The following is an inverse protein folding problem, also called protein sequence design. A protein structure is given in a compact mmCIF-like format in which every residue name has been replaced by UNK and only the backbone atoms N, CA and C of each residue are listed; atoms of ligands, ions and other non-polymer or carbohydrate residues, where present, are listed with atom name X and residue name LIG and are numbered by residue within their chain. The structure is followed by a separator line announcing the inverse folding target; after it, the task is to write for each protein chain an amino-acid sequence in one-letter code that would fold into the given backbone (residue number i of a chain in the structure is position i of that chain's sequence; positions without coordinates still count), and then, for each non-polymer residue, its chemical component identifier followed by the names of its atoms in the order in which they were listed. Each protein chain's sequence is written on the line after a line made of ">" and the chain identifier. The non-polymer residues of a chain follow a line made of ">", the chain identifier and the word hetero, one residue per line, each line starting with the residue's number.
data_IF_036630308946
#
_entry.id   IF_036630308946
#
_cell.length_a   1.000
_cell.length_b   1.000
_cell.length_c   1.000
_cell.angle_alpha   90.00
_cell.angle_beta   90.00
_cell.angle_gamma   90.00
#
_symmetry.space_group_name_H-M   'P 1'
#
loop_
_entity.id
_entity.type
_entity.pdbx_description
1 polymer ?
#
# COMPACT_ATOMS: atom_id res chain seq x y z
N UNK A 1 6.45 32.11 -26.31
CA UNK A 1 5.86 30.73 -25.50
C UNK A 1 7.18 30.29 -25.08
N UNK A 2 7.93 29.94 -26.24
CA UNK A 2 8.87 28.97 -25.32
C UNK A 2 9.91 29.29 -24.18
N UNK A 3 10.59 30.68 -24.99
CA UNK A 3 11.40 31.26 -23.42
C UNK A 3 10.83 31.35 -22.27
N UNK A 4 9.43 32.20 -22.54
CA UNK A 4 8.32 31.85 -21.17
C UNK A 4 8.81 30.81 -20.10
N UNK A 5 8.74 29.40 -21.21
CA UNK A 5 8.87 27.79 -20.30
C UNK A 5 10.32 27.47 -19.92
N UNK A 6 10.79 27.88 -20.54
CA UNK A 6 12.17 28.01 -20.08
C UNK A 6 12.59 28.70 -19.24
N UNK A 7 12.20 29.54 -18.73
CA UNK A 7 12.40 30.67 -17.76
C UNK A 7 11.50 30.20 -16.35
N UNK A 8 10.44 29.71 -16.64
CA UNK A 8 9.65 29.45 -15.80
C UNK A 8 10.03 27.90 -15.53
N UNK A 9 10.65 26.65 -15.87
CA UNK A 9 11.27 25.99 -15.53
C UNK A 9 12.81 25.90 -14.91
N UNK A 10 13.78 27.15 -15.20
CA UNK A 10 14.80 27.33 -14.52
C UNK A 10 14.65 27.94 -13.03
N UNK A 11 13.31 28.96 -13.10
CA UNK A 11 13.19 29.32 -11.70
C UNK A 11 12.28 28.01 -10.51
N UNK A 12 12.05 27.61 -11.06
CA UNK A 12 11.30 26.22 -10.51
C UNK A 12 12.36 25.25 -10.01
N UNK A 13 13.11 25.75 -10.97
CA UNK A 13 14.18 24.17 -10.34
C UNK A 13 15.35 25.27 -9.73
N UNK A 14 15.36 26.83 -9.47
CA UNK A 14 16.24 27.38 -8.29
C UNK A 14 15.32 27.40 -7.22
N UNK A 15 13.90 27.80 -7.26
CA UNK A 15 13.48 28.09 -5.75
C UNK A 15 12.48 27.44 -5.60
N UNK A 16 11.91 26.47 -6.24
CA UNK A 16 10.63 25.22 -5.89
C UNK A 16 11.19 24.48 -5.17
N UNK A 17 10.73 23.74 -4.06
CA UNK A 17 11.30 22.24 -3.77
C UNK A 17 10.46 21.36 -4.43
N UNK A 18 10.17 20.77 -5.85
CA UNK A 18 9.97 19.81 -6.07
C UNK A 18 10.67 18.92 -6.27
N UNK A 19 10.25 17.89 -5.32
CA UNK A 19 10.68 16.66 -4.66
C UNK A 19 11.14 15.77 -6.62
N UNK A 20 11.90 14.76 -5.86
CA UNK A 20 12.09 13.98 -7.49
C UNK A 20 11.24 12.87 -7.47
N UNK A 21 10.53 12.56 -8.53
CA UNK A 21 9.24 11.52 -9.05
C UNK A 21 10.71 10.15 -9.45
N UNK A 22 11.40 9.50 -8.26
CA UNK A 22 11.94 8.32 -8.26
C UNK A 22 11.21 7.50 -8.94
N UNK A 23 9.93 7.21 -9.07
CA UNK A 23 8.91 6.57 -9.67
C UNK A 23 8.72 6.05 -11.42
N UNK A 24 8.96 4.64 -11.71
CA UNK A 24 8.75 4.77 -13.19
C UNK A 24 7.58 3.77 -13.78
N UNK A 25 6.83 4.06 -14.30
CA UNK A 25 6.03 2.71 -15.20
C UNK A 25 6.26 1.94 -15.52
N UNK A 26 5.42 0.87 -15.00
CA UNK A 26 5.84 -0.50 -16.17
C UNK A 26 4.50 -1.18 -16.65
N UNK A 27 5.02 -1.74 -18.06
CA UNK A 27 3.95 -2.18 -18.93
C UNK A 27 2.89 -3.21 -18.14
N UNK A 28 3.72 -3.87 -17.38
CA UNK A 28 3.42 -4.90 -16.82
C UNK A 28 3.05 -5.13 -15.55
N UNK A 29 3.94 -4.32 -14.86
CA UNK A 29 3.27 -4.37 -13.19
C UNK A 29 2.94 -3.16 -12.68
N UNK A 30 2.38 -2.17 -13.63
CA UNK A 30 2.51 -0.89 -13.84
C UNK A 30 3.21 -0.19 -13.33
N UNK A 31 3.69 0.53 -11.81
CA UNK A 31 4.65 1.06 -11.26
C UNK A 31 5.66 0.22 -10.77
N UNK A 32 6.82 0.82 -10.55
CA UNK A 32 8.06 0.55 -9.80
C UNK A 32 8.81 1.81 -9.36
N UNK A 33 9.73 1.72 -8.67
CA UNK A 33 11.00 2.71 -8.34
C UNK A 33 11.51 2.54 -9.29
N UNK A 34 12.37 3.99 -9.64
CA UNK A 34 13.88 3.33 -10.49
C UNK A 34 14.70 2.52 -10.21
N UNK A 35 15.45 1.51 -10.91
CA UNK A 35 16.15 0.19 -10.05
C UNK A 35 17.44 0.96 -9.78
N UNK A 36 18.08 -0.08 -9.02
CA UNK A 36 19.44 0.55 -8.33
C UNK A 36 19.64 1.71 -7.58
N UNK A 37 18.33 2.39 -7.46
CA UNK A 37 18.77 3.89 -6.61
C UNK A 37 19.23 3.21 -4.98
N UNK A 38 20.63 4.20 -4.81
CA UNK A 38 21.10 4.52 -3.49
C UNK A 38 20.94 5.67 -3.12
N UNK A 39 20.11 6.89 -3.31
CA UNK A 39 20.33 8.23 -2.85
C UNK A 39 19.78 8.91 -2.17
N UNK A 40 19.88 10.16 -1.30
CA UNK A 40 18.74 10.87 -0.32
C UNK A 40 17.34 11.22 -1.27
N UNK A 41 16.02 10.63 -1.48
CA UNK A 41 15.20 11.36 -1.48
C UNK A 41 14.54 12.18 -0.73
N UNK A 42 14.15 13.25 -0.93
CA UNK A 42 13.57 14.24 -0.29
C UNK A 42 11.90 13.84 -0.02
N UNK A 43 11.29 13.66 0.84
CA UNK A 43 10.00 13.17 1.79
C UNK A 43 9.50 14.05 2.29
N UNK A 44 8.02 14.75 1.54
CA UNK A 44 7.60 16.15 1.74
C UNK A 44 6.26 15.98 3.12
N UNK A 45 6.37 14.87 3.31
CA UNK A 45 5.42 14.73 4.22
C UNK A 45 6.34 14.31 6.00
N UNK A 46 7.33 14.45 6.04
CA UNK A 46 8.34 14.41 7.09
C UNK A 46 9.49 15.71 6.75
N UNK A 47 9.30 16.71 5.39
CA UNK A 47 9.71 17.81 5.27
C UNK A 47 11.58 17.30 5.17
N UNK A 48 12.17 16.20 4.50
CA UNK A 48 13.57 15.73 5.33
C UNK A 48 13.97 14.53 4.38
N UNK A 49 15.18 14.64 3.70
CA UNK A 49 15.82 13.23 2.89
C UNK A 49 15.55 12.24 3.49
N UNK A 50 15.20 10.95 2.98
CA UNK A 50 15.34 9.74 3.52
C UNK A 50 16.08 8.63 2.28
N UNK A 51 17.53 8.27 2.64
CA UNK A 51 17.94 7.15 2.04
C UNK A 51 17.03 6.02 1.53
N UNK A 52 16.43 6.11 0.17
CA UNK A 52 15.76 5.19 -0.93
C UNK A 52 17.01 4.55 -1.49
N UNK A 53 16.78 3.26 -0.73
CA UNK A 53 17.54 1.93 -1.40
C UNK A 53 16.63 0.94 -2.11
N UNK A 54 16.78 0.90 -3.92
CA UNK A 54 16.19 -0.06 -4.75
C UNK A 54 16.73 -1.33 -5.32
N UNK A 55 16.44 -2.68 -5.22
CA UNK A 55 17.39 -3.28 -6.02
C UNK A 55 17.11 -3.26 -7.54
N UNK A 56 17.68 -4.11 -8.30
CA UNK A 56 17.51 -3.70 -9.40
C UNK A 56 16.00 -4.30 -10.12
N UNK A 57 15.15 -4.86 -9.79
CA UNK A 57 13.71 -4.83 -10.07
C UNK A 57 13.45 -3.52 -10.09
N UNK A 58 13.18 -2.28 -8.74
CA UNK A 58 12.85 -1.11 -8.48
C UNK A 58 12.17 -1.77 -7.50
N UNK A 59 12.23 -2.20 -6.53
CA UNK A 59 11.52 -2.53 -5.63
C UNK A 59 12.41 -2.22 -3.85
N UNK A 60 11.92 -1.66 -3.06
CA UNK A 60 12.64 -1.39 -1.63
C UNK A 60 13.56 -2.38 -1.47
N UNK A 61 14.53 -2.01 -1.00
CA UNK A 61 15.53 -3.45 -0.17
C UNK A 61 16.80 -3.70 -1.09
N UNK A 62 17.57 -4.72 -1.31
CA UNK A 62 18.23 -5.13 -1.22
C UNK A 62 18.23 -6.31 -2.74
N UNK A 63 19.55 -6.09 -3.87
CA UNK A 63 19.14 -7.51 -4.77
C UNK A 63 19.33 -8.72 -3.78
N UNK A 64 18.10 -9.62 -4.41
CA UNK A 64 17.92 -11.20 -3.67
C UNK A 64 18.27 -12.06 -5.33
N UNK A 65 18.51 -13.35 -4.62
CA UNK A 65 18.80 -14.19 -6.04
C UNK A 65 17.40 -14.75 -6.29
N UNK A 66 16.98 -15.00 -7.49
CA UNK A 66 15.66 -15.27 -7.88
C UNK A 66 16.01 -16.82 -7.51
N UNK A 67 16.94 -17.94 -7.70
CA UNK A 67 17.03 -19.01 -6.92
C UNK A 67 16.89 -18.97 -5.39
N UNK A 68 16.03 -19.20 -4.36
CA UNK A 68 15.69 -19.40 -2.87
C UNK A 68 16.98 -20.21 -2.54
N UNK A 69 18.08 -19.57 -1.78
CA UNK A 69 18.67 -20.45 -0.82
C UNK A 69 18.66 -21.12 -0.28
N UNK A 70 18.92 -22.25 0.04
CA UNK A 70 18.96 -23.63 1.09
C UNK A 70 18.74 -22.86 2.37
N UNK A 71 17.72 -23.41 3.09
CA UNK A 71 17.68 -22.87 4.24
C UNK A 71 16.87 -21.10 4.57
N UNK A 72 16.46 -20.67 3.66
CA UNK A 72 16.11 -19.49 3.62
C UNK A 72 14.52 -19.50 3.26
N UNK A 73 13.85 -18.74 4.29
CA UNK A 73 12.53 -18.90 4.16
C UNK A 73 12.06 -17.30 3.57
N UNK A 74 11.28 -17.02 2.66
CA UNK A 74 10.93 -15.60 1.73
C UNK A 74 9.58 -15.18 2.29
N UNK A 75 9.84 -14.39 2.42
CA UNK A 75 8.27 -13.74 2.54
C UNK A 75 8.20 -12.87 1.42
N UNK A 76 7.08 -12.38 0.47
CA UNK A 76 7.22 -11.21 -0.20
C UNK A 76 5.83 -10.68 0.09
N UNK A 77 6.00 -9.50 0.73
CA UNK A 77 4.66 -8.25 0.86
C UNK A 77 4.71 -7.24 0.28
N UNK A 78 3.28 -7.34 -0.75
CA UNK A 78 3.22 -6.66 -1.28
C UNK A 78 2.06 -5.83 -1.09
N UNK A 79 2.04 -4.13 -1.61
CA UNK A 79 0.95 -3.18 -0.88
C UNK A 79 1.54 -1.87 -1.51
N UNK A 80 0.65 -1.05 -0.93
CA UNK A 80 0.91 0.54 -1.41
C UNK A 80 1.71 1.24 -0.62
N UNK A 81 1.65 2.78 -0.62
CA UNK A 81 2.54 3.71 0.09
C UNK A 81 2.91 3.22 1.41
N UNK A 82 1.48 2.50 2.39
CA UNK A 82 2.45 2.16 3.75
C UNK A 82 3.38 0.83 3.47
N UNK A 83 3.21 0.06 2.43
CA UNK A 83 4.52 -0.92 2.32
C UNK A 83 5.97 -0.64 1.82
N UNK A 84 5.71 0.59 1.38
CA UNK A 84 7.04 1.41 0.21
C UNK A 84 7.60 1.99 1.19
N UNK A 85 7.12 2.52 2.32
CA UNK A 85 7.42 3.34 3.61
C UNK A 85 8.32 4.46 3.22
N UNK A 86 7.96 5.20 2.17
CA UNK A 86 9.02 6.42 1.65
C UNK A 86 9.92 7.27 2.94
N UNK A 87 9.21 7.28 3.93
CA UNK A 87 9.31 8.35 4.91
C UNK A 87 10.24 7.79 6.40
N UNK A 88 10.22 6.66 5.95
CA UNK A 88 11.03 5.72 6.67
C UNK A 88 12.17 5.33 6.53
N UNK A 89 13.61 5.05 7.53
CA UNK A 89 14.87 4.23 6.71
C UNK A 89 14.22 2.76 6.46
N UNK A 90 15.36 2.10 5.86
CA UNK A 90 15.33 1.03 5.28
C UNK A 90 14.34 0.18 6.36
N UNK A 91 15.30 -0.16 7.63
CA UNK A 91 15.31 -0.85 9.24
C UNK A 91 14.42 -0.25 9.79
N UNK A 92 14.01 0.95 9.53
CA UNK A 92 12.69 1.10 10.46
C UNK A 92 11.35 0.76 9.83
N UNK A 93 11.26 0.46 8.77
CA UNK A 93 9.99 -0.16 7.87
C UNK A 93 9.39 -1.34 9.13
N UNK A 94 8.08 -1.60 8.23
CA UNK A 94 7.75 -2.69 9.56
C UNK A 94 7.81 -3.85 8.02
N UNK A 95 8.30 -3.88 7.11
CA UNK A 95 8.82 -5.22 6.09
C UNK A 95 10.37 -5.88 6.78
N UNK A 96 11.33 -4.41 7.03
CA UNK A 96 12.25 -4.25 7.59
C UNK A 96 12.81 -4.83 9.16
N UNK A 97 11.86 -4.68 9.85
CA UNK A 97 11.36 -5.09 11.57
C UNK A 97 10.90 -6.15 11.27
N UNK A 98 9.98 -6.81 10.38
CA UNK A 98 9.84 -7.72 10.51
C UNK A 98 10.66 -8.68 9.89
N UNK A 99 11.58 -8.67 9.26
CA UNK A 99 12.92 -9.95 8.91
C UNK A 99 13.67 -9.68 10.03
N UNK A 100 13.77 -8.50 11.18
CA UNK A 100 14.56 -8.77 11.90
C UNK A 100 14.21 -9.35 13.34
N UNK A 101 12.65 -9.66 13.52
CA UNK A 101 11.94 -10.19 14.68
C UNK A 101 11.77 -11.41 14.36
N UNK A 102 11.40 -11.59 12.60
CA UNK A 102 11.74 -13.43 12.35
C UNK A 102 12.92 -13.92 12.48
N UNK A 103 13.95 -13.43 12.27
CA UNK A 103 15.55 -13.44 12.63
C UNK A 103 15.94 -13.72 14.21
N UNK A 104 15.36 -13.36 14.75
CA UNK A 104 15.44 -13.08 15.86
C UNK A 104 14.88 -14.16 16.64
N UNK A 105 14.10 -14.90 16.70
CA UNK A 105 12.45 -15.60 16.83
C UNK A 105 12.87 -16.88 16.15
N UNK A 106 13.76 -17.18 14.99
CA UNK A 106 13.82 -18.48 14.14
C UNK A 106 15.07 -18.94 15.23
N UNK A 107 14.19 -20.35 15.33
CA UNK A 107 14.59 -21.65 16.49
C UNK A 107 15.08 -22.98 15.97
N UNK A 108 14.78 -22.50 14.37
CA UNK A 108 15.11 -24.18 13.70
C UNK A 108 16.41 -23.32 12.57
N UNK A 109 16.72 -22.38 13.23
CA UNK A 109 18.03 -21.58 12.21
C UNK A 109 17.46 -21.51 11.06
N UNK A 110 16.27 -21.44 10.38
CA UNK A 110 16.00 -20.84 9.12
C UNK A 110 16.55 -19.20 8.87
N UNK A 111 17.04 -18.75 7.98
CA UNK A 111 17.04 -17.46 7.37
C UNK A 111 15.49 -16.76 6.98
N UNK A 112 15.50 -16.00 7.29
CA UNK A 112 14.04 -14.78 6.93
C UNK A 112 14.75 -13.73 5.86
N UNK A 113 14.12 -14.04 5.07
CA UNK A 113 14.34 -12.84 3.56
C UNK A 113 12.53 -12.32 3.98
N UNK A 114 12.49 -10.70 4.04
CA UNK A 114 11.07 -9.93 3.76
C UNK A 114 11.65 -9.22 2.87
N UNK A 115 10.72 -9.49 1.70
CA UNK A 115 10.87 -8.72 0.47
C UNK A 115 9.71 -7.61 0.50
N UNK A 116 10.44 -6.11 0.08
CA UNK A 116 9.35 -5.46 0.03
C UNK A 116 8.78 -4.93 -1.10
N UNK A 117 7.59 -5.66 -1.49
CA UNK A 117 7.07 -5.09 -2.99
C UNK A 117 6.22 -3.60 -2.91
N UNK A 118 6.41 -3.06 -2.10
CA UNK A 118 5.57 -1.50 -2.06
C UNK A 118 5.71 -1.06 -2.81
N UNK A 119 4.66 -0.38 -3.14
CA UNK A 119 4.57 1.09 -4.30
C UNK A 119 3.55 1.56 -4.28
N UNK A 120 4.04 3.02 -3.93
CA UNK A 120 2.41 4.01 -3.98
C UNK A 120 1.46 4.16 -4.82
N UNK A 121 0.19 4.28 -4.43
CA UNK A 121 -0.93 3.93 -5.54
C UNK A 121 -1.62 2.58 -6.21
N UNK A 122 -0.94 1.00 -5.41
CA UNK A 122 -1.25 0.18 -5.90
C UNK A 122 -2.62 -0.12 -5.19
N UNK A 123 -3.61 -0.80 -5.81
CA UNK A 123 -4.49 -1.55 -5.24
C UNK A 123 -4.00 -3.06 -5.70
N UNK A 124 -4.48 -4.11 -4.55
CA UNK A 124 -4.57 -5.29 -5.17
C UNK A 124 -4.58 -6.09 -6.45
N UNK A 125 -5.35 -5.63 -7.57
CA UNK A 125 -5.04 -5.82 -9.14
C UNK A 125 -3.59 -5.62 -9.51
N UNK A 126 -2.98 -4.28 -8.94
CA UNK A 126 -1.70 -4.19 -9.70
C UNK A 126 -1.01 -4.74 -8.92
N UNK A 127 -1.06 -5.55 -7.87
CA UNK A 127 -0.48 -6.02 -6.69
C UNK A 127 -0.58 -7.85 -7.42
N UNK A 128 -1.30 -8.31 -7.74
CA UNK A 128 -1.70 -9.69 -8.32
C UNK A 128 -0.92 -9.44 -10.04
N UNK A 129 -1.05 -8.74 -10.40
CA UNK A 129 0.05 -8.41 -12.17
C UNK A 129 1.07 -8.62 -12.06
N UNK A 130 1.92 -7.43 -10.02
CA UNK A 130 3.18 -7.74 -9.57
C UNK A 130 3.44 -9.34 -9.48
N UNK A 131 2.53 -10.07 -8.80
CA UNK A 131 2.84 -11.77 -8.89
C UNK A 131 3.16 -12.13 -9.72
N UNK A 132 2.28 -11.95 -10.70
CA UNK A 132 2.18 -12.85 -11.93
C UNK A 132 3.68 -12.53 -12.52
N UNK A 133 4.29 -12.39 -12.85
CA UNK A 133 5.29 -10.60 -13.82
C UNK A 133 6.77 -10.91 -13.38
N UNK A 134 6.94 -10.85 -11.69
CA UNK A 134 8.00 -10.91 -10.65
C UNK A 134 8.23 -12.08 -9.87
N UNK A 135 7.24 -11.73 -8.61
CA UNK A 135 7.35 -12.07 -7.00
C UNK A 135 6.93 -13.60 -7.04
N UNK A 136 6.55 -14.29 -8.11
CA UNK A 136 6.44 -16.00 -7.94
C UNK A 136 7.37 -16.32 -8.76
N UNK A 137 8.36 -15.52 -9.22
CA UNK A 137 9.57 -16.72 -9.97
C UNK A 137 10.78 -16.26 -8.89
N UNK A 138 10.44 -15.46 -7.45
CA UNK A 138 11.39 -15.47 -6.70
C UNK A 138 10.79 -16.49 -5.58
N UNK A 139 10.20 -17.41 -5.88
CA UNK A 139 9.86 -18.50 -4.89
C UNK A 139 9.38 -17.84 -3.62
N UNK A 140 8.38 -17.67 -3.50
CA UNK A 140 7.95 -16.96 -1.96
C UNK A 140 7.83 -18.14 -1.17
N UNK A 141 7.73 -18.50 0.09
CA UNK A 141 7.22 -19.54 1.03
C UNK A 141 5.52 -18.41 1.60
N UNK A 142 5.76 -17.79 1.42
CA UNK A 142 4.35 -16.28 2.14
C UNK A 142 4.38 -15.42 1.23
N UNK A 143 3.31 -15.08 0.67
CA UNK A 143 2.61 -13.87 0.22
C UNK A 143 1.95 -13.18 0.52
N UNK A 144 2.01 -11.82 1.47
CA UNK A 144 1.06 -11.35 1.88
C UNK A 144 0.73 -9.88 1.04
N UNK A 145 -0.90 -9.94 1.46
CA UNK A 145 -1.16 -8.80 0.47
C UNK A 145 -1.34 -7.74 1.50
N UNK A 146 -0.48 -6.81 2.28
CA UNK A 146 -0.87 -5.21 3.13
C UNK A 146 -1.73 -4.60 2.80
N UNK A 147 -2.85 -5.18 2.75
CA UNK A 147 -4.03 -4.00 2.49
C UNK A 147 -4.21 -2.44 3.21
N UNK A 148 -4.33 -1.33 2.33
CA UNK A 148 -4.35 -0.52 2.89
C UNK A 148 -5.95 -0.16 2.93
N UNK A 149 -6.51 0.16 4.60
CA UNK A 149 -7.87 -0.16 4.54
C UNK A 149 -8.39 1.29 4.09
N UNK A 150 -7.72 2.55 3.70
CA UNK A 150 -8.34 3.77 3.02
C UNK A 150 -8.11 3.81 1.50
N UNK A 151 -7.21 3.13 0.96
CA UNK A 151 -6.50 3.33 -0.35
C UNK A 151 -7.41 2.50 -1.14
N UNK A 152 -6.73 0.58 -0.76
CA UNK A 152 -6.78 -0.01 -2.00
C UNK A 152 -8.06 -0.39 -2.62
N UNK A 153 -9.00 -0.17 -1.74
CA UNK A 153 -10.42 -0.49 -1.99
C UNK A 153 -10.80 0.54 -3.31
N UNK A 154 -10.32 1.95 -3.25
CA UNK A 154 -11.12 2.61 -3.79
C UNK A 154 -9.92 2.52 -5.07
N UNK A 155 -8.52 1.93 -5.07
CA UNK A 155 -7.77 2.18 -6.35
C UNK A 155 -7.91 0.27 -6.93
N UNK A 156 -8.68 -0.38 -6.42
CA UNK A 156 -9.00 -1.73 -7.30
C UNK A 156 -10.06 -1.33 -8.61
N UNK A 157 -11.29 -0.40 -7.66
CA UNK A 157 -12.33 0.19 -8.58
C UNK A 157 -12.20 1.09 -9.55
N UNK A 158 -12.86 0.69 -10.80
CA UNK A 158 -12.54 1.85 -11.92
C UNK A 158 -13.37 2.83 -12.11
N UNK A 159 -14.49 2.57 -10.73
CA UNK A 159 -15.84 3.73 -10.57
C UNK A 159 -15.39 4.56 -9.76
N UNK A 160 -14.32 4.12 -8.84
CA UNK A 160 -13.75 5.04 -7.03
C UNK A 160 -11.97 5.44 -7.34
N UNK A 161 -11.31 4.77 -8.23
CA UNK A 161 -10.29 5.50 -8.53
C UNK A 161 -10.32 6.49 -9.70
N UNK A 162 -9.92 7.49 -9.14
CA UNK A 162 -9.31 8.91 -10.50
C UNK A 162 -7.96 8.34 -10.91
N UNK A 163 -7.25 7.73 -10.71
CA UNK A 163 -6.04 7.88 -11.70
C UNK A 163 -5.76 6.39 -11.66
N UNK A 164 -6.54 5.46 -11.82
CA UNK A 164 -6.13 3.46 -11.70
C UNK A 164 -4.52 3.13 -12.50
N UNK A 165 -3.81 2.86 -12.55
CA UNK A 165 -2.42 2.65 -12.68
C UNK A 165 -2.68 1.20 -13.77
N UNK A 166 -3.37 -0.23 -13.05
CA UNK A 166 -3.71 -0.98 -13.74
C UNK A 166 -5.43 -1.38 -13.02
N UNK A 167 -6.10 -1.45 -14.18
CA UNK A 167 -7.45 -1.44 -13.77
C UNK A 167 -7.93 -3.22 -13.92
N UNK A 168 -8.84 -4.18 -13.38
CA UNK A 168 -9.23 -4.89 -13.30
C UNK A 168 -10.69 -4.98 -13.23
N UNK A 169 -11.56 -5.81 -14.32
CA UNK A 169 -13.04 -6.02 -13.76
C UNK A 169 -13.60 -7.30 -13.52
N UNK A 170 -14.86 -8.07 -12.96
CA UNK A 170 -14.87 -9.07 -13.29
C UNK A 170 -15.52 -9.30 -14.78
N UNK A 171 -14.72 -10.65 -15.22
CA UNK A 171 -15.25 -10.86 -16.94
C UNK A 171 -16.05 -11.96 -16.34
N UNK A 172 -17.08 -12.56 -17.47
CA UNK A 172 -17.95 -12.95 -18.02
C UNK A 172 -17.63 -14.41 -17.28
N UNK A 173 -16.64 -14.82 -16.85
CA UNK A 173 -16.04 -16.27 -16.39
C UNK A 173 -16.38 -15.90 -15.11
N UNK A 174 -16.78 -14.61 -14.07
CA UNK A 174 -16.72 -14.25 -12.78
C UNK A 174 -15.51 -14.23 -12.23
N UNK A 175 -14.04 -14.76 -12.59
CA UNK A 175 -12.94 -14.13 -12.66
C UNK A 175 -12.48 -12.55 -13.02
N UNK A 176 -11.42 -12.19 -12.44
CA UNK A 176 -11.14 -10.85 -12.27
C UNK A 176 -9.61 -10.82 -13.76
N UNK A 177 -10.43 -9.78 -14.74
CA UNK A 177 -9.20 -10.17 -15.71
C UNK A 177 -9.03 -8.33 -16.25
N UNK A 178 -7.85 -8.01 -16.84
CA UNK A 178 -7.08 -6.85 -16.66
C UNK A 178 -7.61 -5.83 -18.20
N UNK A 179 -8.15 -4.47 -17.95
CA UNK A 179 -8.73 -3.71 -18.33
C UNK A 179 -7.76 -3.29 -19.29
N UNK A 180 -7.63 -3.47 -20.85
CA UNK A 180 -6.45 -2.62 -21.83
C UNK A 180 -6.56 -1.23 -21.56
N UNK A 181 -5.45 -0.42 -21.21
CA UNK A 181 -5.39 1.23 -21.26
C UNK A 181 -5.31 1.55 -22.58
N UNK A 182 -5.26 2.80 -23.15
CA UNK A 182 -4.83 3.15 -24.77
C UNK A 182 -3.18 3.89 -24.13
N UNK A 183 -2.72 3.39 -25.22
CA UNK A 183 -1.21 3.64 -24.79
C UNK A 183 -0.37 5.30 -25.90
N UNK A 184 -1.57 5.98 -25.99
CA UNK A 184 -1.40 7.43 -26.38
C UNK A 184 -1.31 8.45 -25.64
N UNK A 185 -1.76 8.28 -24.61
CA UNK A 185 -1.94 9.45 -23.71
C UNK A 185 -0.59 9.04 -22.70
N UNK A 186 0.03 8.13 -22.57
CA UNK A 186 0.96 7.41 -21.45
C UNK A 186 2.33 8.20 -21.70
N UNK A 187 2.67 8.69 -23.29
CA UNK A 187 4.08 8.71 -23.35
C UNK A 187 4.12 10.66 -23.42
N UNK A 188 3.39 11.36 -23.67
CA UNK A 188 3.55 12.71 -23.56
C UNK A 188 3.62 12.98 -22.15
N UNK A 189 2.63 12.50 -20.97
CA UNK A 189 2.65 12.65 -19.82
C UNK A 189 4.16 12.97 -19.15
N UNK A 190 4.74 10.99 -19.38
CA UNK A 190 5.62 10.48 -18.91
C UNK A 190 7.02 11.63 -19.14
N UNK A 191 7.11 11.35 -20.44
CA UNK A 191 7.90 12.42 -20.81
C UNK A 191 8.08 14.17 -20.43
N UNK A 192 7.30 14.16 -19.85
CA UNK A 192 7.01 16.14 -19.19
C UNK A 192 7.55 15.73 -17.50
N UNK A 193 6.82 14.71 -16.77
CA UNK A 193 7.06 14.31 -15.26
C UNK A 193 8.55 14.07 -15.18
N UNK A 194 9.06 13.39 -16.28
CA UNK A 194 10.71 12.98 -16.11
C UNK A 194 11.53 14.04 -16.20
N UNK A 195 11.53 15.27 -17.24
CA UNK A 195 12.19 16.42 -17.65
C UNK A 195 11.61 17.52 -17.27
N UNK A 196 10.43 18.37 -16.80
CA UNK A 196 10.24 19.11 -16.61
C UNK A 196 9.64 19.22 -15.05
N UNK A 197 10.66 20.16 -13.96
CA UNK A 197 10.12 20.16 -12.79
C UNK A 197 9.16 21.60 -12.88
N UNK A 198 8.87 22.35 -13.96
CA UNK A 198 7.93 23.43 -14.40
C UNK A 198 6.58 22.54 -14.22
N UNK A 199 6.44 21.97 -14.94
CA UNK A 199 5.17 20.96 -15.59
C UNK A 199 4.78 20.17 -14.17
N UNK A 200 5.88 18.86 -13.27
CA UNK A 200 5.41 18.47 -12.26
C UNK A 200 4.87 19.59 -10.78
N UNK A 201 5.88 20.65 -10.82
CA UNK A 201 5.17 21.58 -10.24
C UNK A 201 3.52 22.52 -9.91
N UNK A 202 3.66 22.60 -11.65
CA UNK A 202 2.25 23.19 -12.18
C UNK A 202 1.33 22.06 -12.04
N UNK A 203 1.77 20.67 -11.58
CA UNK A 203 0.11 19.46 -11.70
C UNK A 203 0.11 19.35 -9.92
N UNK A 204 1.26 19.62 -9.01
CA UNK A 204 1.45 19.97 -7.84
C UNK A 204 0.04 21.31 -7.44
N UNK A 205 0.58 21.86 -7.78
CA UNK A 205 -0.28 23.48 -7.47
C UNK A 205 -2.01 23.25 -8.59
N UNK A 206 -2.13 22.97 -9.71
CA UNK A 206 -3.06 22.78 -10.33
C UNK A 206 -3.77 21.36 -9.72
N UNK A 207 -3.78 20.42 -9.13
CA UNK A 207 -4.05 19.49 -7.79
C UNK A 207 -4.52 20.00 -6.50
N UNK A 208 -3.61 20.99 -6.10
CA UNK A 208 -4.23 22.13 -5.02
C UNK A 208 -5.57 22.73 -4.99
N UNK A 209 -5.71 23.43 -6.14
CA UNK A 209 -6.09 24.09 -6.52
C UNK A 209 -7.00 23.18 -7.04
N UNK A 210 -7.48 22.05 -7.93
CA UNK A 210 -8.76 21.11 -7.91
C UNK A 210 -9.33 21.04 -7.11
N UNK A 211 -8.67 20.45 -5.74
CA UNK A 211 -8.92 19.86 -4.53
C UNK A 211 -10.16 21.32 -3.62
N UNK A 212 -9.62 22.11 -4.15
CA UNK A 212 -10.09 23.88 -3.52
C UNK A 212 -11.58 23.99 -4.36
N UNK A 213 -11.45 23.72 -5.86
CA UNK A 213 -12.12 23.70 -6.51
C UNK A 213 -13.85 22.55 -7.14
N UNK A 214 -13.26 21.42 -6.85
CA UNK A 214 -14.62 19.99 -6.34
C UNK A 214 -15.17 20.83 -5.28
N UNK A 215 -16.60 20.28 -5.24
CA UNK A 215 -17.09 20.63 -4.00
C UNK A 215 -16.59 19.91 -2.75
N UNK A 216 -15.87 20.14 -1.83
CA UNK A 216 -15.19 19.06 -0.51
C UNK A 216 -16.79 18.03 -0.46
N UNK A 217 -17.65 18.24 -0.72
CA UNK A 217 -18.84 17.64 -0.44
C UNK A 217 -18.53 16.04 -1.22
N UNK A 218 -18.15 16.21 -2.39
CA UNK A 218 -18.07 14.83 -3.17
C UNK A 218 -16.82 14.29 -3.00
N UNK A 219 -15.32 15.00 -2.55
CA UNK A 219 -14.68 14.09 -2.57
C UNK A 219 -14.43 13.73 -0.29
N UNK A 220 -14.89 14.43 0.35
CA UNK A 220 -15.35 14.32 1.42
C UNK A 220 -16.07 12.97 1.91
N UNK A 221 -17.40 12.84 1.12
CA UNK A 221 -17.97 11.57 0.87
C UNK A 221 -17.60 10.46 0.52
N UNK A 222 -16.31 10.40 -0.17
CA UNK A 222 -15.59 9.09 -0.72
C UNK A 222 -14.86 8.71 0.31
N UNK A 223 -14.79 9.74 1.37
CA UNK A 223 -13.81 9.28 2.39
C UNK A 223 -14.48 8.57 3.50
N UNK A 224 -15.44 8.70 3.56
CA UNK A 224 -16.69 8.22 4.96
C UNK A 224 -17.15 6.89 4.45
N UNK A 225 -17.22 7.05 3.21
CA UNK A 225 -18.17 5.80 2.64
C UNK A 225 -17.65 4.70 2.73
N UNK A 226 -16.07 4.43 3.07
CA UNK A 226 -15.62 3.15 3.37
C UNK A 226 -15.98 2.97 4.43
N UNK A 227 -16.31 3.59 5.59
CA UNK A 227 -16.75 3.23 6.85
C UNK A 227 -18.19 3.02 6.96
N UNK A 228 -19.07 3.29 5.99
CA UNK A 228 -20.80 2.86 6.19
C UNK A 228 -20.92 1.39 5.91
N UNK A 229 -21.58 1.04 6.86
CA UNK A 229 -22.52 -0.46 6.34
C UNK A 229 -23.27 -0.44 5.30
N UNK A 230 -23.76 0.81 5.22
CA UNK A 230 -25.07 1.21 4.02
C UNK A 230 -23.98 1.25 2.91
N UNK A 231 -23.68 0.48 1.69
CA UNK A 231 -22.13 0.65 0.92
C UNK A 231 -23.35 1.10 -0.49
N UNK A 232 -23.08 1.98 -1.39
CA UNK A 232 -23.30 2.49 -2.66
C UNK A 232 -23.07 1.17 -3.56
N UNK A 233 -24.33 0.99 -4.39
CA UNK A 233 -23.53 0.04 -5.92
C UNK A 233 -21.87 -0.11 -6.08
N UNK A 234 -21.34 1.04 -6.36
CA UNK A 234 -20.00 0.93 -6.84
C UNK A 234 -19.33 0.97 -5.47
N UNK A 235 -19.63 0.63 -4.41
CA UNK A 235 -18.43 0.24 -2.76
C UNK A 235 -19.00 -1.41 -2.91
N UNK A 236 -20.50 -1.98 -3.03
CA UNK A 236 -20.61 -2.83 -3.33
C UNK A 236 -19.72 -3.95 -4.22
N UNK A 237 -19.45 -3.05 -5.63
CA UNK A 237 -18.73 -4.09 -6.89
C UNK A 237 -17.36 -3.95 -6.02
N UNK A 238 -16.77 -2.95 -5.70
CA UNK A 238 -15.56 -2.68 -5.78
C UNK A 238 -15.21 -3.57 -4.25
N UNK A 239 -16.11 -4.18 -3.54
CA UNK A 239 -15.90 -5.32 -2.29
C UNK A 239 -15.81 -6.80 -3.18
N UNK A 240 -16.91 -6.88 -4.19
CA UNK A 240 -16.94 -8.14 -5.00
C UNK A 240 -15.23 -8.45 -5.31
N UNK A 241 -14.93 -7.15 -6.67
CA UNK A 241 -14.01 -7.10 -7.17
C UNK A 241 -12.89 -7.89 -6.19
N UNK A 242 -12.35 -6.85 -5.03
CA UNK A 242 -11.51 -7.33 -4.02
C UNK A 242 -11.23 -8.57 -3.74
N UNK A 243 -12.67 -9.55 -3.44
CA UNK A 243 -12.53 -10.40 -2.90
C UNK A 243 -12.39 -11.72 -4.02
N UNK A 244 -12.71 -11.39 -5.32
CA UNK A 244 -12.39 -12.05 -6.92
C UNK A 244 -11.13 -12.29 -6.53
N UNK A 245 -9.89 -10.86 -6.49
CA UNK A 245 -8.53 -10.84 -6.92
C UNK A 245 -8.25 -11.66 -5.56
N UNK A 246 -8.61 -11.78 -4.37
CA UNK A 246 -8.06 -12.47 -2.82
C UNK A 246 -8.47 -13.67 -3.79
N UNK A 247 -9.06 -14.29 -3.53
CA UNK A 247 -9.28 -15.39 -4.75
C UNK A 247 -8.38 -15.56 -5.30
N UNK A 248 -7.68 -15.32 -6.53
CA UNK A 248 -7.10 -15.65 -7.45
C UNK A 248 -5.89 -15.87 -7.17
N UNK A 249 -6.02 -14.65 -6.05
CA UNK A 249 -4.45 -14.54 -5.53
C UNK A 249 -3.74 -16.32 -4.94
N UNK A 250 -4.97 -16.08 -3.77
CA UNK A 250 -4.70 -17.41 -2.92
C UNK A 250 -4.83 -18.67 -3.64
N UNK A 251 -5.30 -19.34 -5.00
CA UNK A 251 -5.33 -20.01 -5.50
C UNK A 251 -4.14 -19.85 -6.68
N UNK A 252 -3.59 -18.96 -7.34
CA UNK A 252 -2.05 -18.79 -7.98
C UNK A 252 -0.80 -19.09 -7.13
N UNK A 253 -1.32 -18.73 -5.86
CA UNK A 253 -0.05 -18.76 -4.38
C UNK A 253 0.31 -20.25 -4.36
N UNK A 254 -0.76 -20.99 -4.05
CA UNK A 254 -0.75 -22.43 -4.43
C UNK A 254 -0.49 -23.07 -4.77
N UNK A 255 -1.24 -23.19 -6.06
CA UNK A 255 -0.28 -23.11 -7.40
C UNK A 255 1.09 -23.46 -7.47
N UNK A 256 1.60 -22.07 -7.42
CA UNK A 256 2.95 -22.15 -7.24
C UNK A 256 3.76 -22.75 -5.52
N UNK A 257 2.98 -22.92 -4.86
CA UNK A 257 3.76 -23.56 -3.45
C UNK A 257 3.49 -22.52 -2.51
N UNK A 258 3.55 -21.06 -2.78
CA UNK A 258 3.07 -20.14 -1.66
C UNK A 258 1.72 -20.14 -0.88
N UNK A 259 2.18 -19.86 0.46
CA UNK A 259 0.92 -19.56 1.07
C UNK A 259 0.70 -18.01 1.21
N UNK A 260 -0.86 -17.90 0.99
CA UNK A 260 -1.48 -16.70 0.50
C UNK A 260 -1.46 -16.04 1.83
N UNK A 261 -1.84 -14.80 2.14
CA UNK A 261 -2.19 -13.89 3.50
C UNK A 261 -2.79 -12.37 3.31
N UNK A 262 -3.51 -12.27 4.51
CA UNK A 262 -3.99 -10.64 3.77
C UNK A 262 -3.86 -10.26 5.63
N UNK A 263 -2.69 -9.19 5.31
CA UNK A 263 -3.00 -8.49 6.35
C UNK A 263 -3.54 -6.79 6.13
N UNK A 264 -4.31 -6.65 7.23
CA UNK A 264 -5.57 -5.14 7.10
C UNK A 264 -4.69 -4.16 7.69
N UNK A 265 -3.75 -2.96 7.10
CA UNK A 265 -3.02 -1.92 7.52
C UNK A 265 -4.34 -0.81 8.01
N UNK A 266 -4.36 -0.08 9.25
CA UNK A 266 -5.41 0.62 9.36
C UNK A 266 -4.87 2.02 9.15
N UNK A 267 -5.90 3.28 9.19
CA UNK A 267 -5.64 4.32 8.95
C UNK A 267 -5.84 5.24 9.96
N UNK A 268 -5.48 6.33 10.12
CA UNK A 268 -5.16 7.12 11.80
C UNK A 268 -6.70 7.60 11.59
N UNK A 269 -7.51 7.63 10.95
CA UNK A 269 -8.70 7.75 11.11
C UNK A 269 -9.50 6.82 11.73
N UNK A 270 -9.09 5.23 11.81
CA UNK A 270 -9.69 3.89 12.20
C UNK A 270 -9.17 3.64 13.65
N UNK A 271 -7.66 4.46 13.66
CA UNK A 271 -7.25 4.69 15.18
C UNK A 271 -7.48 5.37 16.07
N UNK A 272 -7.79 6.88 15.46
CA UNK A 272 -7.51 8.01 16.26
C UNK A 272 -9.01 8.46 16.62
N UNK A 273 -9.72 8.16 17.95
CA UNK A 273 -11.34 8.59 18.22
C UNK A 273 -11.45 10.08 17.40
N UNK A 274 -11.25 10.56 17.76
CA UNK A 274 -11.10 11.95 17.41
C UNK A 274 -11.43 12.78 16.17
N UNK A 275 -10.32 12.10 15.51
CA UNK A 275 -10.33 12.24 13.70
C UNK A 275 -11.20 11.48 13.28
N UNK A 276 -12.07 10.21 13.78
CA UNK A 276 -13.14 9.51 13.45
C UNK A 276 -14.14 10.64 13.63
N UNK A 277 -14.00 10.92 14.79
CA UNK A 277 -15.42 11.62 14.97
C UNK A 277 -15.03 12.99 14.47
N UNK A 278 -14.62 13.75 13.98
CA UNK A 278 -14.16 14.80 12.69
C UNK A 278 -14.94 14.24 11.67
N UNK A 279 -14.29 13.30 11.19
CA UNK A 279 -14.76 12.71 10.00
C UNK A 279 -16.52 12.33 9.91
N UNK A 280 -16.91 12.05 11.09
CA UNK A 280 -18.52 11.86 11.00
C UNK A 280 -18.78 13.17 11.34
N UNK A 281 -18.37 14.22 11.94
CA UNK A 281 -19.45 15.34 11.41
C UNK A 281 -19.39 16.30 10.69
N UNK A 282 -18.08 15.55 9.44
CA UNK A 282 -18.06 16.09 8.04
C UNK A 282 -19.52 15.60 7.18
N UNK A 283 -19.90 14.61 7.75
CA UNK A 283 -21.05 13.89 6.76
C UNK A 283 -22.54 14.26 7.32
N UNK A 284 -23.55 14.68 6.65
CA UNK A 284 -24.19 15.37 6.88
C UNK A 284 -25.58 14.16 7.07
N UNK A 285 -26.38 14.24 7.92
CA UNK A 285 -27.69 13.02 8.15
C UNK A 285 -26.61 12.24 9.52
N UNK A 286 -27.69 10.91 9.45
CA UNK A 286 -27.62 9.83 10.32
C UNK A 286 -27.02 8.60 10.26
N UNK A 287 -25.66 8.87 9.53
CA UNK A 287 -24.69 7.97 9.20
C UNK A 287 -24.39 6.81 10.21
N UNK A 288 -24.67 5.63 10.49
CA UNK A 288 -23.84 4.89 11.03
C UNK A 288 -22.45 4.36 10.69
N UNK A 289 -21.67 5.33 10.91
CA UNK A 289 -20.05 5.16 10.28
C UNK A 289 -19.45 3.83 11.55
N UNK A 290 -18.94 3.12 10.97
CA UNK A 290 -17.87 2.39 11.69
C UNK A 290 -16.63 2.13 11.48
N UNK A 291 -15.63 2.21 12.24
CA UNK A 291 -14.37 2.84 11.62
C UNK A 291 -14.02 1.19 11.54
N UNK A 292 -14.65 0.28 11.87
CA UNK A 292 -14.00 -1.14 11.69
C UNK A 292 -14.62 -1.90 10.74
N UNK A 293 -15.79 -0.86 9.78
CA UNK A 293 -15.98 -1.56 9.11
C UNK A 293 -15.64 -2.48 7.94
N UNK A 294 -14.23 -1.64 7.33
CA UNK A 294 -13.34 -1.87 6.24
C UNK A 294 -12.62 -3.47 6.83
N UNK A 295 -12.15 -3.88 7.78
CA UNK A 295 -11.99 -5.08 8.45
C UNK A 295 -12.34 -6.07 8.68
N UNK A 296 -13.71 -5.73 9.00
CA UNK A 296 -14.65 -6.71 8.95
C UNK A 296 -15.20 -7.23 7.55
N UNK A 297 -15.26 -6.46 6.81
CA UNK A 297 -15.68 -7.09 5.12
C UNK A 297 -14.31 -7.75 4.71
N UNK A 298 -13.08 -7.51 4.91
CA UNK A 298 -11.94 -8.18 4.39
C UNK A 298 -11.59 -8.91 5.29
N UNK A 299 -12.38 -9.63 6.59
CA UNK A 299 -12.05 -10.42 7.49
C UNK A 299 -13.51 -11.59 6.92
N UNK A 300 -14.07 -11.19 6.40
CA UNK A 300 -15.92 -11.75 5.85
C UNK A 300 -15.17 -12.67 4.81
N UNK A 301 -14.37 -11.83 3.61
CA UNK A 301 -13.97 -12.42 2.58
C UNK A 301 -12.74 -12.98 2.90
N UNK A 302 -12.01 -13.04 3.75
CA UNK A 302 -10.58 -13.75 3.96
C UNK A 302 -11.33 -15.29 4.37
N UNK A 303 -12.43 -14.88 5.25
CA UNK A 303 -12.50 -16.32 5.72
C UNK A 303 -13.53 -17.44 5.17
N UNK A 304 -13.99 -16.54 3.99
CA UNK A 304 -15.07 -17.48 2.81
C UNK A 304 -14.38 -18.12 2.03
N UNK A 305 -12.83 -17.70 1.99
CA UNK A 305 -12.07 -17.85 0.69
C UNK A 305 -11.14 -18.65 1.72
N UNK A 306 -11.14 -19.02 3.01
CA UNK A 306 -10.04 -19.94 3.97
C UNK A 306 -8.61 -19.18 3.84
N UNK A 307 -8.25 -17.54 3.56
CA UNK A 307 -7.72 -17.23 3.40
C UNK A 307 -7.03 -16.65 5.05
N UNK A 308 -5.79 -16.75 5.62
CA UNK A 308 -5.27 -16.24 6.70
C UNK A 308 -5.52 -14.88 6.74
N UNK A 309 -6.08 -13.84 7.66
CA UNK A 309 -6.08 -12.82 7.78
C UNK A 309 -6.01 -11.86 8.75
N UNK A 310 -5.07 -10.85 9.30
CA UNK A 310 -4.53 -10.20 10.69
C UNK A 310 -5.26 -8.62 10.37
N UNK A 311 -5.73 -8.19 10.97
CA UNK A 311 -6.31 -6.72 11.09
C UNK A 311 -5.36 -5.90 12.47
N UNK A 312 -4.69 -5.59 11.84
CA UNK A 312 -4.43 -4.51 12.82
C UNK A 312 -4.76 -3.40 13.61
N UNK A 313 -6.05 -3.19 13.32
CA UNK A 313 -6.81 -2.01 13.56
C UNK A 313 -7.31 -1.51 14.96
N UNK A 314 -7.62 -3.26 15.89
CA UNK A 314 -7.18 -3.10 16.96
C UNK A 314 -6.36 -3.15 17.78
N UNK A 315 -5.20 -3.58 18.16
CA UNK A 315 -3.95 -3.76 18.38
C UNK A 315 -3.07 -2.06 18.14
N UNK A 316 -3.69 -1.40 16.94
CA UNK A 316 -3.50 0.11 16.98
C UNK A 316 -4.14 0.64 17.59
N UNK A 317 -5.32 0.52 18.15
CA UNK A 317 -6.27 1.39 18.72
C UNK A 317 -5.99 1.24 19.80
N UNK A 318 -5.81 0.17 20.83
CA UNK A 318 -5.26 0.41 21.90
C UNK A 318 -3.87 0.59 22.10
N UNK A 319 -2.82 0.78 21.29
CA UNK A 319 -1.83 1.51 21.70
C UNK A 319 -1.62 2.55 21.38
N UNK A 320 -2.89 3.34 20.79
CA UNK A 320 -2.91 4.91 20.15
C UNK A 320 -3.15 5.28 21.60
N UNK A 321 -2.97 6.51 21.75
CA UNK A 321 -3.34 7.72 22.86
C UNK A 321 -5.04 8.17 22.14
N UNK A 322 -5.68 8.42 23.84
CA UNK A 322 -6.72 8.24 23.73
C UNK A 322 -7.64 10.20 22.67
N UNK A 323 -6.40 10.52 22.33
CA UNK A 323 -6.57 11.72 21.51
C UNK A 323 -5.74 11.81 20.39
N UNK A 324 -5.33 12.35 19.07
CA UNK A 324 -4.36 12.20 18.71
C UNK A 324 -3.00 12.88 18.54
N UNK A 325 -3.20 14.23 19.60
CA UNK A 325 -2.44 15.16 19.05
C UNK A 325 -1.85 15.76 20.25
N UNK A 326 -2.07 15.23 21.58
CA UNK A 326 -1.40 15.35 22.87
C UNK A 326 0.28 15.68 22.77
N UNK A 327 0.84 14.49 22.06
CA UNK A 327 2.59 14.37 22.17
C UNK A 327 2.75 13.60 20.51
N UNK A 328 3.90 14.04 19.92
CA UNK A 328 4.28 13.09 18.35
C UNK A 328 4.80 12.23 18.69
N UNK A 329 5.28 12.11 19.95
CA UNK A 329 6.33 10.57 20.19
C UNK A 329 5.04 9.47 21.15
N UNK A 330 3.49 10.11 20.74
CA UNK A 330 3.17 8.85 21.21
C UNK A 330 2.14 8.33 20.18
N UNK A 331 2.48 9.11 19.02
CA UNK A 331 1.81 8.91 17.58
C UNK A 331 2.21 7.70 16.99
N UNK A 332 0.99 7.10 16.22
CA UNK A 332 1.17 5.79 15.23
C UNK A 332 1.91 6.39 13.85
N UNK A 333 1.53 7.60 13.76
CA UNK A 333 0.96 7.90 12.34
C UNK A 333 2.18 9.65 11.98
N UNK A 334 2.72 9.78 10.95
CA UNK A 334 3.30 10.87 10.89
C UNK A 334 2.53 12.33 10.82
N UNK A 335 2.52 12.89 11.74
CA UNK A 335 2.02 14.29 11.76
C UNK A 335 0.51 13.89 12.81
N UNK A 336 0.16 12.78 13.27
CA UNK A 336 -1.35 12.04 13.29
C UNK A 336 -1.90 11.58 12.50
N UNK A 337 -1.58 12.14 10.93
CA UNK A 337 -2.94 11.44 10.39
C UNK A 337 -1.87 11.38 8.61
N UNK A 338 -0.76 11.08 8.82
CA UNK A 338 -0.07 10.92 7.72
C UNK A 338 0.41 9.21 7.65
N UNK A 339 0.98 8.35 6.81
CA UNK A 339 1.79 7.25 7.09
C UNK A 339 1.76 6.46 8.44
N UNK A 340 2.34 5.93 8.65
CA UNK A 340 2.87 5.14 9.54
C UNK A 340 4.09 5.80 9.53
N UNK A 341 4.57 6.49 10.97
CA UNK A 341 5.65 6.89 11.41
C UNK A 341 6.93 5.19 12.76
N UNK A 342 8.03 5.77 12.40
CA UNK A 342 8.63 4.79 12.88
C UNK A 342 8.25 3.57 14.28
N UNK A 343 7.13 4.61 15.27
CA UNK A 343 6.46 3.62 16.20
C UNK A 343 5.23 2.46 15.15
N UNK A 344 4.54 3.09 14.41
CA UNK A 344 3.35 2.65 13.95
C UNK A 344 3.88 1.27 13.36
N UNK A 345 5.21 1.74 12.33
CA UNK A 345 5.58 0.62 12.06
C UNK A 345 6.43 -0.28 12.70
N UNK A 346 6.68 -0.46 13.78
CA UNK A 346 7.31 -1.30 14.57
C UNK A 346 6.24 -1.98 14.89
N UNK A 347 5.11 -1.36 15.93
CA UNK A 347 3.55 -2.58 16.45
C UNK A 347 3.61 -3.11 15.54
N UNK A 348 3.25 -2.72 13.87
CA UNK A 348 2.83 -3.35 13.11
C UNK A 348 3.61 -4.70 12.56
N UNK A 349 4.99 -4.62 12.64
CA UNK A 349 5.88 -5.82 12.51
C UNK A 349 5.89 -6.36 13.98
N UNK A 350 5.69 -6.40 14.78
CA UNK A 350 5.50 -7.01 16.00
C UNK A 350 4.31 -8.02 15.83
N UNK A 351 3.08 -7.66 15.58
CA UNK A 351 2.26 -8.19 15.28
C UNK A 351 2.17 -9.40 13.96
N UNK A 352 2.46 -8.67 12.89
CA UNK A 352 3.07 -9.58 11.79
C UNK A 352 4.02 -10.54 12.17
N UNK A 353 4.75 -10.63 13.14
CA UNK A 353 5.88 -11.28 13.40
C UNK A 353 5.20 -12.52 14.47
N UNK A 354 4.42 -12.17 15.13
CA UNK A 354 3.80 -13.04 16.30
C UNK A 354 3.01 -13.72 14.92
N UNK A 355 1.56 -13.54 14.68
CA UNK A 355 0.68 -13.70 13.87
C UNK A 355 1.77 -14.69 12.72
N UNK A 356 2.70 -14.74 12.13
CA UNK A 356 3.51 -15.70 11.08
C UNK A 356 4.25 -16.79 12.14
N UNK A 357 4.95 -16.80 13.65
CA UNK A 357 4.97 -17.82 14.01
C UNK A 357 3.75 -18.59 14.52
N UNK A 358 2.66 -17.95 14.74
CA UNK A 358 1.68 -18.83 15.41
C UNK A 358 1.27 -19.57 13.84
N UNK A 359 1.07 -18.97 12.87
CA UNK A 359 0.58 -19.86 11.57
C UNK A 359 1.41 -21.07 11.38
N UNK A 360 2.84 -21.29 11.10
CA UNK A 360 3.68 -21.80 11.04
C UNK A 360 3.89 -23.18 12.08
N UNK A 361 3.51 -22.53 13.26
CA UNK A 361 3.18 -23.79 14.82
C UNK A 361 1.89 -24.14 14.41
N UNK A 362 0.75 -23.89 13.91
CA UNK A 362 0.07 -24.55 13.10
C UNK A 362 -0.14 -25.52 12.23
N UNK A 363 0.39 -25.12 11.43
CA UNK A 363 0.68 -25.59 10.28
C UNK A 363 1.36 -27.01 10.33
N UNK A 364 3.08 -26.75 11.22
CA UNK A 364 3.94 -28.54 11.53
C UNK A 364 2.84 -29.37 12.20
N UNK A 365 1.78 -28.52 13.14
CA UNK A 365 1.14 -29.64 14.21
C UNK A 365 -0.03 -30.28 13.25
N UNK A 366 -0.08 -29.82 12.09
CA UNK A 366 -1.46 -30.40 11.01
C UNK A 366 -0.37 -31.73 10.29
N UNK A 367 0.59 -31.47 9.75
CA UNK A 367 1.41 -32.41 9.04
C UNK A 367 1.59 -33.91 10.17
N UNK A 368 1.34 -33.47 11.37
CA UNK A 368 2.06 -34.55 12.55
C UNK A 368 0.80 -35.63 12.57
N UNK A 369 -0.48 -35.28 12.09
CA UNK A 369 -1.46 -36.13 12.37
C UNK A 369 -2.04 -36.68 10.94
#
# INVERSE_FOLDING_TARGET
>A
VVLMLVTCEVATRLFARVPRDVSMRDPLIGRRFEPGLNEFVYNAEIDAPVLLRTNRWGFRGEDVSEEKPAGVRRVAVLGDSYTAAMALEEDQTFCGRLEQLLNKSSSDGAAWQVLNFGIFGSGTGQELALYRHLVRDLQPDIVIVAFGNATDLRDNSAELSTNPIIQFAIGDSGRPERIPQSAERIRLSNLLNNTSRFYTWQKMKSKSLKLLWQQKADVERGRTLIYSPDEPPAYARAWELTTALFQTFRDECRDNGSQFMVAAIPSAYQVYADHFAELQAEVSGDQNLDPLHPDRRLETACRSLGIPFLSLAPTFRSHAPSGSCQTESEQLFIHGKGHLNERGSRLAAQEMSAWLTETQVAAVSREQI
#
